data_IF_825298011131
#
_entry.id   IF_825298011131
#
_cell.length_a   1.000
_cell.length_b   1.000
_cell.length_c   1.000
_cell.angle_alpha   90.00
_cell.angle_beta   90.00
_cell.angle_gamma   90.00
#
_symmetry.space_group_name_H-M   'P 1'
#
loop_
_entity.id
_entity.type
_entity.pdbx_description
1 polymer ?
#
# COMPACT_ATOMS: atom_id res chain seq x y z
N UNK A 1 12.67 13.10 -8.41
CA UNK A 1 13.21 12.39 -7.70
C UNK A 1 13.14 10.86 -8.08
N UNK A 2 14.45 10.43 -8.71
CA UNK A 2 14.50 8.79 -9.45
C UNK A 2 14.29 8.25 -7.81
N UNK A 3 13.10 7.14 -7.57
CA UNK A 3 12.64 6.50 -6.96
C UNK A 3 13.08 5.26 -6.73
N UNK A 4 14.53 5.32 -5.83
CA UNK A 4 15.34 3.34 -6.34
C UNK A 4 14.03 2.42 -5.56
N UNK A 5 13.47 1.93 -6.64
CA UNK A 5 12.29 0.97 -5.98
C UNK A 5 13.23 -0.40 -5.77
N UNK A 6 13.33 -0.35 -4.26
CA UNK A 6 13.87 -1.98 -3.92
C UNK A 6 12.62 -3.02 -4.07
N UNK A 7 12.56 -3.77 -4.56
CA UNK A 7 11.81 -5.03 -4.67
C UNK A 7 11.65 -6.18 -3.34
N UNK A 8 10.66 -6.12 -2.73
CA UNK A 8 11.04 -7.45 -1.31
C UNK A 8 9.42 -7.85 -1.53
N UNK A 9 9.56 -9.20 -1.37
CA UNK A 9 8.34 -10.09 -0.75
C UNK A 9 7.55 -9.93 0.56
N UNK A 10 6.75 -10.03 0.60
CA UNK A 10 6.26 -9.87 1.88
C UNK A 10 5.63 -11.05 1.81
N UNK A 11 6.19 -12.02 2.94
CA UNK A 11 6.38 -13.49 3.10
C UNK A 11 5.04 -13.94 4.06
N UNK A 12 4.46 -13.35 5.32
CA UNK A 12 3.71 -13.61 5.27
C UNK A 12 2.94 -12.27 5.95
N UNK A 13 1.46 -12.37 6.03
CA UNK A 13 0.64 -11.03 7.08
C UNK A 13 -0.17 -11.76 8.12
N UNK A 14 -0.17 -10.75 9.22
CA UNK A 14 -1.59 -11.01 10.10
C UNK A 14 -2.59 -9.87 9.63
N UNK A 15 -3.03 -9.69 11.06
CA UNK A 15 -4.82 -8.73 10.51
C UNK A 15 -3.70 -6.90 10.39
N UNK A 16 -2.68 -6.65 11.14
CA UNK A 16 -2.05 -5.43 11.27
C UNK A 16 -0.63 -5.49 11.08
N UNK A 17 0.24 -6.78 10.68
CA UNK A 17 1.72 -6.80 10.57
C UNK A 17 2.09 -7.52 9.26
N UNK A 18 2.48 -7.49 8.55
CA UNK A 18 3.65 -7.86 7.30
C UNK A 18 4.87 -8.25 7.60
N UNK A 19 5.20 -9.44 6.97
CA UNK A 19 6.68 -9.51 7.10
C UNK A 19 7.21 -9.94 6.22
N UNK A 20 8.03 -8.98 5.85
CA UNK A 20 9.21 -9.13 5.11
C UNK A 20 10.28 -10.15 4.78
N UNK A 21 10.29 -10.86 3.80
CA UNK A 21 11.76 -11.64 3.54
C UNK A 21 13.16 -11.14 3.86
N UNK A 22 14.07 -11.64 4.69
CA UNK A 22 14.69 -11.24 5.03
C UNK A 22 16.12 -11.31 3.72
N UNK A 23 16.81 -10.59 3.70
CA UNK A 23 18.33 -10.12 2.58
C UNK A 23 18.35 -8.53 2.61
N UNK A 24 19.73 -8.47 1.95
CA UNK A 24 19.75 -6.73 2.20
C UNK A 24 19.45 -5.72 3.13
N UNK A 25 19.64 -4.44 3.38
CA UNK A 25 19.52 -3.64 4.38
C UNK A 25 18.30 -3.39 4.72
N UNK A 26 17.77 -4.01 6.07
CA UNK A 26 16.50 -3.50 6.41
C UNK A 26 16.14 -2.20 6.61
N UNK A 27 14.58 -1.77 6.02
CA UNK A 27 14.36 -0.62 6.94
C UNK A 27 14.63 -0.22 8.15
N UNK A 28 14.95 0.98 8.72
CA UNK A 28 14.57 1.30 10.07
C UNK A 28 13.47 1.72 10.17
N UNK A 29 13.52 1.57 11.81
CA UNK A 29 12.36 1.70 12.31
C UNK A 29 11.70 3.18 12.18
N UNK A 30 10.68 3.07 11.67
CA UNK A 30 9.81 4.07 11.18
C UNK A 30 9.93 4.83 9.46
N UNK A 31 10.50 4.03 9.35
CA UNK A 31 10.53 3.60 7.80
C UNK A 31 9.06 3.50 6.94
N UNK A 32 9.14 4.11 6.03
CA UNK A 32 7.24 4.01 5.17
C UNK A 32 8.13 3.32 4.06
N UNK A 33 7.60 2.15 3.80
CA UNK A 33 7.45 1.32 2.57
C UNK A 33 6.37 1.43 2.03
N UNK A 34 6.07 1.08 0.46
CA UNK A 34 5.09 1.03 -0.74
C UNK A 34 5.10 -0.52 -0.71
N UNK A 35 3.89 -1.00 -0.52
CA UNK A 35 3.40 -2.01 -1.01
C UNK A 35 2.41 -2.56 -1.87
N UNK A 36 2.71 -3.18 -2.80
CA UNK A 36 2.05 -3.51 -3.62
C UNK A 36 0.85 -4.79 -3.47
N UNK A 37 -0.11 -4.25 -3.82
CA UNK A 37 -1.78 -5.66 -3.38
C UNK A 37 -1.55 -6.72 -4.00
N UNK A 38 -1.51 -7.75 -4.26
CA UNK A 38 -1.36 -8.98 -4.38
C UNK A 38 -3.11 -9.11 -5.83
N UNK A 39 -4.11 -8.67 -4.79
CA UNK A 39 -5.13 -8.13 -5.01
C UNK A 39 -5.55 -7.13 -5.24
N UNK A 40 -6.19 -6.09 -5.90
CA UNK A 40 -6.57 -4.24 -5.50
C UNK A 40 -7.68 -4.08 -4.94
N UNK A 41 -8.91 -5.71 -5.74
CA UNK A 41 -10.12 -5.09 -5.49
C UNK A 41 -11.01 -5.31 -3.69
N UNK A 42 -10.00 -6.25 -2.99
CA UNK A 42 -10.05 -6.67 -1.87
C UNK A 42 -9.65 -5.30 -0.70
N UNK A 43 -8.61 -4.91 -1.47
CA UNK A 43 -7.65 -3.77 -0.65
C UNK A 43 -8.37 -2.66 -0.74
N UNK A 44 -8.93 -2.17 -2.00
CA UNK A 44 -9.99 -1.36 -1.85
C UNK A 44 -10.88 -1.08 -1.30
N UNK A 45 -11.77 -2.14 -0.83
CA UNK A 45 -12.94 -2.24 -0.49
C UNK A 45 -12.94 -2.14 1.36
N UNK A 46 -11.22 -2.04 1.59
CA UNK A 46 -11.54 -2.01 3.35
C UNK A 46 -11.17 -0.83 2.95
N UNK A 47 -11.02 0.29 2.81
CA UNK A 47 -10.78 1.79 2.66
C UNK A 47 -11.75 2.43 2.37
N UNK A 48 -11.75 3.70 3.42
CA UNK A 48 -13.11 4.56 3.21
C UNK A 48 -12.61 5.60 1.84
N UNK A 49 -11.37 5.97 1.52
CA UNK A 49 -10.82 6.73 0.58
C UNK A 49 -9.86 6.18 -0.03
N UNK A 50 -9.24 6.51 -1.33
CA UNK A 50 -8.02 7.02 -2.07
C UNK A 50 -7.42 8.29 -1.52
N UNK A 51 -5.80 7.94 -1.72
CA UNK A 51 -4.80 9.24 -1.65
C UNK A 51 -4.56 8.89 -2.76
N UNK A 52 -4.78 9.97 -3.90
CA UNK A 52 -4.55 9.81 -5.17
C UNK A 52 -3.34 10.84 -5.96
N UNK A 53 -2.17 10.62 -6.07
CA UNK A 53 -1.39 11.29 -6.68
C UNK A 53 -1.50 11.99 -8.02
N UNK A 54 -1.53 13.21 -7.95
CA UNK A 54 -1.77 14.09 -9.30
C UNK A 54 -0.74 13.92 -10.11
N UNK A 55 -0.86 14.45 -11.36
CA UNK A 55 -0.09 14.80 -12.58
C UNK A 55 1.44 15.69 -12.05
N UNK A 56 0.18 17.08 -10.88
CA UNK A 56 1.03 18.07 -11.00
C UNK A 56 1.70 17.54 -9.58
N UNK A 57 1.54 16.42 -8.90
CA UNK A 57 1.96 16.52 -7.22
C UNK A 57 0.99 16.44 -6.16
N UNK A 58 0.08 16.98 -6.31
CA UNK A 58 -0.64 17.54 -5.80
C UNK A 58 -1.78 15.72 -5.09
N UNK A 59 -1.92 15.97 -3.71
CA UNK A 59 -3.03 14.92 -3.22
C UNK A 59 -3.83 15.00 -3.01
N UNK A 60 -5.07 14.39 -3.78
CA UNK A 60 -6.39 14.52 -3.72
C UNK A 60 -6.92 12.76 -2.69
N UNK A 61 -8.40 13.04 -2.02
CA UNK A 61 -8.37 12.26 -1.77
C UNK A 61 -9.93 11.65 -2.05
N UNK A 62 -10.27 10.97 -2.58
CA UNK A 62 -11.37 9.96 -3.23
C UNK A 62 -12.02 9.51 -2.47
N UNK A 63 -13.52 9.51 -2.55
CA UNK A 63 -13.97 8.52 -1.51
C UNK A 63 -14.13 7.08 -2.81
N UNK A 64 -14.24 5.67 -1.52
CA UNK A 64 -14.89 5.14 -1.99
C UNK A 64 -16.26 4.37 -1.80
N UNK A 65 -17.07 5.22 -2.88
CA UNK A 65 -18.32 4.94 -2.97
C UNK A 65 -19.37 4.36 -2.81
N UNK A 66 -18.72 3.16 -3.11
CA UNK A 66 -19.40 1.80 -3.23
C UNK A 66 -18.56 0.76 -2.29
N UNK A 67 -17.89 1.45 -1.40
CA UNK A 67 -17.21 0.39 -0.42
C UNK A 67 -18.49 -0.32 0.69
N UNK A 68 -18.22 -1.60 0.80
CA UNK A 68 -18.99 -2.77 1.66
C UNK A 68 -20.52 -3.05 0.33
N UNK A 69 -20.34 -2.51 -1.05
CA UNK A 69 -21.55 -2.76 -1.76
C UNK A 69 -21.59 -4.20 -2.41
N UNK A 70 -22.01 -5.03 -1.83
CA UNK A 70 -21.66 -6.46 -2.13
C UNK A 70 -22.68 -7.55 -1.99
N UNK A 71 -24.35 -7.05 -1.96
CA UNK A 71 -25.49 -7.42 -1.80
C UNK A 71 -25.64 -8.53 -3.13
#
# INVERSE_FOLDING_TARGET
ACWTIQLRKCQNLSEEHGFLAPGGNAPRIGSRVRIWPSLACPVVNLADHLVVVMADGALERWPVDARGSVW
#
